data_IF_623041612204
#
_entry.id   IF_623041612204
#
_cell.length_a   1.000
_cell.length_b   1.000
_cell.length_c   1.000
_cell.angle_alpha   90.00
_cell.angle_beta   90.00
_cell.angle_gamma   90.00
#
_symmetry.space_group_name_H-M   'P 1'
#
loop_
_entity.id
_entity.type
_entity.pdbx_description
1 polymer ?
#
# COMPACT_ATOMS: atom_id res chain seq x y z
N UNK A 1 2.68 -2.31 30.19
CA UNK A 1 2.11 -3.82 30.25
C UNK A 1 0.91 -3.08 31.50
N UNK A 2 0.54 -2.60 32.12
CA UNK A 2 -0.52 -3.07 33.15
C UNK A 2 -1.95 -2.50 32.30
N UNK A 3 -1.83 -1.60 31.59
CA UNK A 3 -2.70 -0.43 30.66
C UNK A 3 -3.00 -1.82 29.57
N UNK A 4 -2.20 -2.43 29.01
CA UNK A 4 -2.74 -3.59 28.15
C UNK A 4 -3.35 -4.72 28.57
N UNK A 5 -2.97 -4.89 29.25
CA UNK A 5 -3.54 -6.22 30.44
C UNK A 5 -5.01 -5.46 30.82
N UNK A 6 -5.14 -4.63 31.62
CA UNK A 6 -6.64 -4.18 31.86
C UNK A 6 -7.36 -3.61 30.58
N UNK A 7 -7.14 -2.90 29.66
CA UNK A 7 -7.93 -2.96 27.86
C UNK A 7 -7.96 -4.35 27.97
N UNK A 8 -6.66 -5.12 27.41
CA UNK A 8 -7.55 -7.02 27.11
C UNK A 8 -8.56 -7.26 27.83
N UNK A 9 -8.66 -7.32 29.31
CA UNK A 9 -9.87 -7.62 30.11
C UNK A 9 -10.83 -6.98 29.54
N UNK A 10 -10.72 -5.70 29.69
CA UNK A 10 -12.17 -4.55 29.70
C UNK A 10 -12.69 -5.11 28.32
N UNK A 11 -11.80 -5.19 27.12
CA UNK A 11 -12.56 -5.93 25.94
C UNK A 11 -13.57 -7.38 26.01
N UNK A 12 -13.38 -8.09 27.30
CA UNK A 12 -13.91 -8.78 27.36
C UNK A 12 -15.68 -8.74 27.75
N UNK A 13 -15.79 -7.47 28.18
CA UNK A 13 -17.07 -7.03 29.08
C UNK A 13 -17.86 -5.61 27.82
N UNK A 14 -17.03 -5.88 26.52
CA UNK A 14 -17.40 -4.16 26.07
C UNK A 14 -16.61 -4.45 24.20
N UNK A 15 -17.29 -5.45 24.19
CA UNK A 15 -16.21 -6.11 23.14
C UNK A 15 -17.03 -5.26 21.71
N UNK A 16 -18.22 -5.00 22.00
CA UNK A 16 -18.09 -3.96 20.75
C UNK A 16 -18.60 -2.42 20.77
N UNK A 17 -17.37 -2.21 21.12
CA UNK A 17 -17.00 -0.87 21.95
C UNK A 17 -15.72 -0.71 21.02
N UNK A 18 -16.01 0.08 19.50
CA UNK A 18 -14.61 0.52 18.90
C UNK A 18 -13.44 1.40 19.68
N UNK A 19 -14.03 2.02 20.35
CA UNK A 19 -12.85 2.95 20.99
C UNK A 19 -12.10 1.89 22.18
N UNK A 20 -12.87 1.25 22.18
CA UNK A 20 -11.91 0.27 23.66
C UNK A 20 -11.05 -0.39 22.88
N UNK A 21 -11.17 -1.30 21.20
CA UNK A 21 -10.33 -1.25 20.54
C UNK A 21 -9.54 -0.37 20.01
N UNK A 22 -9.85 0.26 19.50
CA UNK A 22 -8.37 1.73 19.13
C UNK A 22 -7.52 2.01 20.32
N UNK A 23 -8.07 2.33 21.32
CA UNK A 23 -7.06 2.62 22.63
C UNK A 23 -6.31 1.17 22.52
N UNK A 24 -7.08 0.31 23.04
CA UNK A 24 -6.26 -1.08 22.46
C UNK A 24 -4.99 -1.65 21.71
N UNK A 25 -5.48 -1.30 19.96
CA UNK A 25 -4.65 -0.70 19.36
C UNK A 25 -3.61 -0.22 19.42
N UNK A 26 -3.71 1.10 19.93
CA UNK A 26 -2.51 2.07 20.35
C UNK A 26 -1.71 1.51 21.51
N UNK A 27 -2.01 0.69 22.55
CA UNK A 27 -1.19 0.28 24.05
C UNK A 27 -0.27 -0.98 23.11
N UNK A 28 -1.09 -2.04 22.17
CA UNK A 28 -0.59 -2.71 21.63
C UNK A 28 0.86 -2.42 21.05
N UNK A 29 0.53 -1.28 19.79
CA UNK A 29 1.43 -1.00 18.90
C UNK A 29 3.00 -0.34 19.92
N UNK A 30 2.60 0.31 21.48
CA UNK A 30 3.30 0.73 22.10
C UNK A 30 4.57 -0.03 22.87
N UNK A 31 3.66 -1.28 23.66
CA UNK A 31 4.23 -2.46 24.12
C UNK A 31 4.85 -3.57 22.79
N UNK A 32 4.75 -3.42 21.07
CA UNK A 32 5.41 -4.49 20.52
C UNK A 32 4.54 -5.19 20.47
N UNK A 33 3.63 -5.21 20.64
CA UNK A 33 2.25 -6.71 20.43
C UNK A 33 1.82 -6.46 19.23
N UNK A 34 2.22 -6.51 18.24
CA UNK A 34 1.80 -6.60 16.63
C UNK A 34 0.73 -7.47 16.28
N UNK A 35 0.87 -8.58 16.53
CA UNK A 35 -0.40 -9.22 15.86
C UNK A 35 -1.69 -8.76 17.05
N UNK A 36 -1.08 -8.57 18.59
CA UNK A 36 -2.67 -7.80 18.95
C UNK A 36 -3.30 -6.49 17.93
N UNK A 37 -2.00 -5.43 17.64
CA UNK A 37 -2.54 -4.34 17.00
C UNK A 37 -2.88 -4.56 15.87
N UNK A 38 -2.97 -5.67 15.03
CA UNK A 38 -3.27 -6.52 13.44
C UNK A 38 -4.80 -6.70 14.21
N UNK A 39 -5.10 -7.33 15.15
CA UNK A 39 -6.06 -7.85 15.65
C UNK A 39 -7.67 -6.83 15.76
N UNK A 40 -6.98 -5.49 16.82
CA UNK A 40 -7.82 -4.91 17.11
C UNK A 40 -7.96 -3.80 15.87
N UNK A 41 -7.27 -3.80 14.78
CA UNK A 41 -7.66 -2.66 13.70
C UNK A 41 -8.32 -3.43 12.91
N UNK A 42 -8.00 -4.71 12.62
CA UNK A 42 -9.54 -5.36 12.11
C UNK A 42 -10.81 -5.68 12.56
N UNK A 43 -10.92 -5.37 14.02
CA UNK A 43 -12.27 -5.21 14.82
C UNK A 43 -12.56 -3.71 14.18
N UNK A 44 -11.68 -2.70 14.75
CA UNK A 44 -12.47 -1.24 14.79
C UNK A 44 -12.85 -1.37 13.21
N UNK A 45 -12.44 -1.84 11.68
CA UNK A 45 -12.34 -1.83 9.80
C UNK A 45 -13.92 -2.74 10.31
N UNK A 46 -14.05 -3.81 10.96
CA UNK A 46 -15.33 -4.73 10.84
C UNK A 46 -16.37 -3.71 11.67
N UNK A 47 -16.59 -3.17 12.51
CA UNK A 47 -17.62 -2.60 13.21
C UNK A 47 -17.84 -1.11 12.45
N UNK A 48 -16.35 -0.55 12.10
CA UNK A 48 -16.87 1.25 11.46
C UNK A 48 -16.89 1.19 9.93
N UNK A 49 -16.24 0.40 9.42
CA UNK A 49 -15.73 0.40 7.56
C UNK A 49 -16.85 0.81 6.94
N UNK A 50 -18.04 0.48 7.27
CA UNK A 50 -19.46 0.45 6.37
C UNK A 50 -19.88 1.83 6.44
N UNK A 51 -19.52 2.35 7.48
CA UNK A 51 -19.72 3.64 7.75
C UNK A 51 -19.08 5.13 7.80
N UNK A 52 -17.99 4.77 7.84
CA UNK A 52 -16.83 5.90 7.94
C UNK A 52 -15.71 5.88 6.55
N UNK A 53 -15.90 4.37 6.13
CA UNK A 53 -15.18 4.12 4.56
C UNK A 53 -13.75 4.62 5.53
N UNK A 54 -12.81 4.63 4.55
CA UNK A 54 -11.55 4.73 4.55
C UNK A 54 -10.92 5.15 6.19
N UNK A 55 -11.55 6.39 6.97
CA UNK A 55 -11.15 6.69 8.07
C UNK A 55 -11.34 5.62 8.96
N UNK A 56 -12.19 4.26 8.93
CA UNK A 56 -11.32 3.54 9.84
C UNK A 56 -10.33 3.29 9.94
N UNK A 57 -9.74 3.08 9.07
CA UNK A 57 -8.41 2.71 9.06
C UNK A 57 -7.26 3.55 9.67
N UNK A 58 -6.90 3.27 10.26
CA UNK A 58 -5.22 3.98 11.16
C UNK A 58 -3.95 3.56 9.84
N UNK A 59 -3.85 4.61 9.11
CA UNK A 59 -2.79 3.87 7.97
C UNK A 59 -1.68 3.85 8.78
N UNK A 60 -1.52 5.16 9.57
CA UNK A 60 0.59 4.89 9.68
C UNK A 60 0.45 3.75 10.97
N UNK A 61 -0.35 3.16 11.29
CA UNK A 61 -0.36 1.85 12.04
C UNK A 61 -0.23 0.42 11.24
N UNK A 62 -1.22 0.48 10.22
CA UNK A 62 -1.17 -0.24 9.01
C UNK A 62 0.35 -0.17 8.56
N UNK A 63 1.30 0.59 8.04
CA UNK A 63 1.89 0.91 7.39
C UNK A 63 3.32 0.71 8.28
N UNK A 64 3.19 0.83 9.82
CA UNK A 64 4.19 -0.23 10.80
C UNK A 64 4.23 -1.51 11.12
N UNK A 65 2.88 -2.42 10.60
CA UNK A 65 2.33 -3.56 10.80
C UNK A 65 3.18 -4.23 9.32
N UNK A 66 3.10 -3.39 8.30
CA UNK A 66 3.66 -3.97 7.01
C UNK A 66 5.09 -3.88 6.94
N UNK A 67 5.43 -3.03 7.39
CA UNK A 67 7.25 -2.58 7.87
C UNK A 67 7.78 -3.73 9.10
N UNK A 68 6.75 -4.15 9.82
CA UNK A 68 7.59 -5.10 11.04
C UNK A 68 7.75 -6.81 9.89
N UNK A 69 6.53 -6.87 9.30
CA UNK A 69 6.94 -7.81 8.30
C UNK A 69 7.66 -7.85 7.02
N UNK A 70 8.01 -6.67 6.22
CA UNK A 70 9.04 -6.69 5.63
C UNK A 70 10.58 -6.47 5.81
N UNK A 71 10.87 -5.91 7.07
CA UNK A 71 11.96 -5.96 7.71
C UNK A 71 12.31 -7.29 7.87
N UNK A 72 12.18 -8.54 7.89
CA UNK A 72 12.55 -9.95 8.22
C UNK A 72 12.68 -10.38 6.51
N UNK A 73 13.67 -11.47 6.52
CA UNK A 73 14.25 -11.60 5.03
C UNK A 73 13.15 -12.90 4.35
N UNK A 74 12.66 -12.78 3.48
CA UNK A 74 11.09 -13.20 2.65
C UNK A 74 11.60 -14.53 2.15
N UNK A 75 12.48 -15.27 2.48
CA UNK A 75 12.58 -16.75 2.62
C UNK A 75 12.43 -17.05 3.84
N UNK A 76 11.83 -17.95 4.32
CA UNK A 76 11.82 -18.33 5.35
C UNK A 76 12.85 -19.34 6.10
N UNK A 77 13.51 -20.26 4.84
CA UNK A 77 15.20 -20.57 5.05
C UNK A 77 16.00 -20.06 5.58
N UNK A 78 16.30 -18.59 4.89
CA UNK A 78 17.07 -17.84 5.23
C UNK A 78 16.58 -17.27 6.66
N UNK A 79 15.72 -17.11 7.25
CA UNK A 79 15.29 -16.48 7.99
C UNK A 79 15.46 -17.75 9.74
N UNK A 80 15.37 -18.80 8.98
CA UNK A 80 15.83 -20.12 10.04
C UNK A 80 17.22 -20.66 10.25
N UNK A 81 17.68 -20.17 9.21
CA UNK A 81 19.30 -20.31 8.94
C UNK A 81 19.94 -19.27 9.94
N UNK A 82 19.07 -17.99 10.23
CA UNK A 82 19.67 -17.01 10.77
C UNK A 82 19.76 -16.90 11.86
N UNK A 83 18.96 -18.24 12.76
CA UNK A 83 18.41 -18.62 14.26
C UNK A 83 17.01 -17.11 14.28
N UNK A 84 16.32 -17.27 13.79
CA UNK A 84 15.16 -16.55 13.92
C UNK A 84 14.61 -17.50 14.18
N UNK A 85 13.81 -17.18 15.86
CA UNK A 85 12.84 -18.16 15.95
C UNK A 85 11.17 -17.33 15.67
N UNK A 86 10.46 -17.95 15.40
CA UNK A 86 9.45 -17.50 14.19
C UNK A 86 8.52 -16.26 15.58
N UNK A 87 8.44 -15.28 15.70
CA UNK A 87 8.23 -14.14 16.59
C UNK A 87 6.98 -13.81 16.29
N UNK A 88 6.04 -13.79 16.94
CA UNK A 88 4.81 -13.10 16.27
C UNK A 88 4.31 -12.27 16.13
N UNK A 89 5.09 -11.04 16.45
CA UNK A 89 5.37 -9.91 16.45
C UNK A 89 6.15 -9.11 14.72
N UNK A 90 6.73 -10.17 13.86
CA UNK A 90 7.79 -9.80 13.00
C UNK A 90 7.53 -10.97 11.86
N UNK A 91 7.84 -10.47 11.04
CA UNK A 91 8.15 -11.00 9.89
C UNK A 91 7.40 -12.16 9.59
N UNK A 92 7.85 -13.41 9.09
CA UNK A 92 7.34 -15.35 9.03
C UNK A 92 5.79 -15.05 9.93
N UNK A 93 6.26 -14.49 11.29
CA UNK A 93 5.00 -14.73 12.19
C UNK A 93 3.83 -13.71 12.80
N UNK A 94 3.79 -12.58 11.74
CA UNK A 94 3.19 -11.49 11.65
C UNK A 94 2.70 -11.74 10.43
N UNK A 95 3.02 -12.13 9.35
CA UNK A 95 2.49 -12.10 7.59
C UNK A 95 0.85 -12.32 7.60
N UNK A 96 0.86 -13.95 8.13
CA UNK A 96 -0.43 -14.13 8.02
C UNK A 96 -1.65 -13.32 8.67
N UNK A 97 -1.29 -12.68 9.41
CA UNK A 97 -2.18 -11.91 10.22
C UNK A 97 -2.78 -10.64 9.32
N UNK A 98 -1.29 -9.70 9.20
CA UNK A 98 -1.63 -8.57 8.36
C UNK A 98 -2.00 -8.88 6.88
N UNK A 99 -1.71 -10.26 6.38
CA UNK A 99 -2.39 -10.63 4.96
C UNK A 99 -3.94 -10.79 4.98
N UNK A 100 -4.17 -11.47 5.91
CA UNK A 100 -5.68 -11.41 7.23
C UNK A 100 -6.54 -9.79 6.84
N UNK A 101 -5.77 -9.37 7.61
CA UNK A 101 -6.43 -8.17 7.64
C UNK A 101 -6.66 -6.98 6.33
N UNK A 102 -5.79 -7.44 5.74
CA UNK A 102 -6.02 -6.62 4.25
C UNK A 102 -7.17 -7.45 3.67
N UNK A 103 -6.88 -8.52 2.95
CA UNK A 103 -7.73 -9.62 1.92
C UNK A 103 -8.96 -9.18 2.42
N UNK A 104 -9.62 -9.68 4.11
CA UNK A 104 -10.58 -9.91 5.27
C UNK A 104 -11.36 -8.85 5.22
N UNK A 105 -10.84 -7.82 5.64
CA UNK A 105 -11.45 -6.30 6.43
C UNK A 105 -11.21 -5.00 5.43
N UNK A 106 -9.82 -4.92 4.93
CA UNK A 106 -9.76 -3.44 4.51
C UNK A 106 -9.86 -3.47 2.85
N UNK A 107 -9.30 -3.90 1.90
CA UNK A 107 -9.51 -4.48 0.51
C UNK A 107 -11.04 -4.08 0.33
N UNK A 108 -12.04 -5.31 0.91
CA UNK A 108 -13.26 -5.33 0.40
C UNK A 108 -14.17 -3.93 0.64
N UNK A 109 -13.59 -3.11 1.61
CA UNK A 109 -14.32 -1.89 2.00
C UNK A 109 -13.75 -0.74 1.54
N UNK A 110 -12.37 -0.51 1.47
CA UNK A 110 -11.69 0.84 1.16
C UNK A 110 -10.92 0.51 0.10
N UNK A 111 -10.31 1.37 -0.74
CA UNK A 111 -9.06 1.71 -1.95
C UNK A 111 -8.39 2.95 -1.68
N UNK A 112 -7.55 3.75 -0.67
CA UNK A 112 -7.02 4.77 -0.58
C UNK A 112 -5.73 4.38 -1.28
N UNK A 113 -4.73 5.22 -2.28
CA UNK A 113 -3.53 4.80 -2.58
C UNK A 113 -2.33 4.33 -1.62
N UNK A 114 -2.12 4.96 0.18
CA UNK A 114 -1.32 4.52 0.84
C UNK A 114 -2.04 2.74 1.11
N UNK A 115 -3.36 2.34 1.34
CA UNK A 115 -3.61 1.23 1.53
C UNK A 115 -3.03 0.02 0.28
N UNK A 116 -3.30 0.23 -0.66
CA UNK A 116 -2.88 0.09 -1.78
C UNK A 116 -1.15 -0.62 -1.96
N UNK A 117 -0.81 0.74 -2.02
CA UNK A 117 0.69 0.98 -1.78
C UNK A 117 1.78 -0.48 -0.64
N UNK A 118 0.80 -0.13 0.04
CA UNK A 118 0.92 -1.25 1.94
C UNK A 118 0.77 -2.30 1.19
N UNK A 119 -0.19 -2.63 0.67
CA UNK A 119 -0.71 -4.60 0.37
C UNK A 119 0.48 -4.33 -0.62
N UNK A 120 0.71 -3.58 -1.36
CA UNK A 120 1.71 -4.03 -3.16
C UNK A 120 3.11 -4.45 -2.08
N UNK A 121 3.76 -3.70 -1.41
CA UNK A 121 4.58 -4.11 -0.12
C UNK A 121 4.97 -5.35 0.11
N UNK A 122 3.59 -5.62 0.87
CA UNK A 122 3.94 -6.82 1.07
C UNK A 122 3.90 -7.88 0.26
N UNK A 123 2.99 -8.10 -0.78
CA UNK A 123 3.17 -9.01 -2.05
C UNK A 123 4.60 -9.08 -2.70
N UNK A 124 5.28 -7.55 -2.70
CA UNK A 124 6.35 -7.66 -3.84
C UNK A 124 7.78 -8.77 -2.42
N UNK A 125 7.18 -8.42 -0.75
CA UNK A 125 8.00 -9.31 0.28
C UNK A 125 7.79 -10.62 0.08
N UNK A 126 6.74 -10.75 -0.45
CA UNK A 126 5.92 -12.57 -0.90
C UNK A 126 6.83 -12.69 -2.56
N UNK A 127 7.76 -12.02 -3.46
CA UNK A 127 7.85 -12.13 -4.30
C UNK A 127 6.68 -12.66 -5.52
N UNK A 128 5.22 -11.98 -4.90
CA UNK A 128 4.36 -12.48 -6.17
C UNK A 128 4.38 -10.67 -6.85
N UNK A 129 5.42 -10.50 -7.71
CA UNK A 129 5.29 -9.81 -8.64
C UNK A 129 3.90 -9.10 -9.40
N UNK A 130 3.36 -10.19 -9.91
CA UNK A 130 1.83 -9.72 -10.92
C UNK A 130 0.65 -9.31 -9.60
N UNK A 131 1.05 -9.65 -8.37
CA UNK A 131 -0.22 -9.13 -7.62
C UNK A 131 0.49 -7.84 -7.19
N UNK A 132 1.41 -8.06 -7.01
CA UNK A 132 2.19 -6.41 -6.23
C UNK A 132 1.79 -5.14 -7.24
N UNK A 133 2.17 -5.83 -8.82
CA UNK A 133 1.95 -4.97 -10.11
C UNK A 133 0.62 -4.10 -9.87
N UNK A 134 -0.53 -5.40 -9.56
CA UNK A 134 -1.41 -5.28 -9.56
C UNK A 134 -2.29 -4.16 -8.62
N UNK A 135 -1.65 -4.24 -7.32
CA UNK A 135 -2.22 -3.17 -5.91
C UNK A 135 -1.27 -1.64 -6.75
N UNK A 136 0.06 -2.26 -6.62
CA UNK A 136 0.45 -0.50 -7.30
C UNK A 136 -0.72 0.19 -8.15
N UNK A 137 -1.16 -0.65 -9.39
CA UNK A 137 -1.87 0.10 -10.34
C UNK A 137 -3.27 0.70 -9.61
N UNK A 138 -3.85 -0.07 -8.93
CA UNK A 138 -5.05 -0.24 -8.57
C UNK A 138 -4.85 1.48 -7.44
N UNK A 139 -3.71 1.50 -6.88
CA UNK A 139 -3.16 2.55 -6.12
C UNK A 139 -3.26 3.60 -6.96
N UNK A 140 -2.56 3.43 -7.88
CA UNK A 140 -2.31 4.41 -8.74
C UNK A 140 -3.78 4.92 -9.44
N UNK A 141 -4.65 4.35 -9.52
CA UNK A 141 -6.09 4.43 -10.26
C UNK A 141 -7.11 5.57 -9.25
N UNK A 142 -6.23 5.20 -7.97
CA UNK A 142 -7.11 5.93 -6.66
C UNK A 142 -6.38 6.79 -6.25
N UNK A 143 -4.61 7.59 -6.70
CA UNK A 143 -4.44 8.70 -6.62
C UNK A 143 -4.67 9.88 -7.26
N UNK A 144 -3.85 10.93 -7.17
CA UNK A 144 -4.36 12.34 -7.82
C UNK A 144 -4.15 12.28 -9.12
N UNK A 145 -2.83 11.53 -10.02
CA UNK A 145 -2.73 11.08 -10.96
C UNK A 145 -3.61 9.93 -11.49
N UNK A 146 -4.42 9.28 -11.42
CA UNK A 146 -5.18 8.59 -11.32
C UNK A 146 -6.20 8.74 -11.89
N UNK A 147 -7.08 9.54 -10.92
CA UNK A 147 -8.31 10.46 -10.85
C UNK A 147 -8.15 11.93 -11.70
N UNK A 148 -7.24 12.49 -11.84
CA UNK A 148 -6.91 13.41 -12.92
C UNK A 148 -8.26 13.85 -13.97
N UNK A 149 -8.99 14.79 -13.95
CA UNK A 149 -9.64 14.95 -15.13
C UNK A 149 -9.24 16.12 -16.20
N UNK A 150 -9.56 15.94 -17.42
CA UNK A 150 -9.29 17.39 -17.86
C UNK A 150 -9.78 18.87 -17.33
N UNK A 151 -8.88 19.94 -17.42
CA UNK A 151 -9.60 20.91 -17.10
C UNK A 151 -9.00 21.50 -15.67
N UNK A 152 -8.43 20.22 -15.45
CA UNK A 152 -7.75 21.17 -13.87
C UNK A 152 -6.73 21.85 -14.31
N UNK A 153 -7.01 23.21 -13.14
CA UNK A 153 -6.30 24.21 -13.46
C UNK A 153 -5.09 24.28 -11.96
N UNK A 154 -5.41 23.51 -11.15
CA UNK A 154 -4.80 23.61 -9.85
C UNK A 154 -3.01 22.71 -10.36
N UNK A 155 -2.25 23.71 -10.81
CA UNK A 155 -0.40 23.80 -10.78
C UNK A 155 0.36 22.69 -9.80
N UNK A 156 -0.04 22.78 -8.18
CA UNK A 156 -0.04 22.10 -7.47
C UNK A 156 -0.32 20.80 -7.29
N UNK A 157 -1.24 20.33 -7.83
CA UNK A 157 -2.12 19.10 -7.83
C UNK A 157 -1.69 18.15 -9.08
N UNK A 158 -1.34 19.06 -9.81
CA UNK A 158 -0.78 18.46 -11.40
C UNK A 158 0.89 18.12 -10.90
N UNK A 159 1.40 19.16 -9.94
CA UNK A 159 3.15 18.86 -10.09
C UNK A 159 2.94 17.28 -9.20
N UNK A 160 2.59 17.14 -8.46
CA UNK A 160 2.62 16.11 -7.47
C UNK A 160 2.08 15.06 -8.15
N UNK A 161 0.78 14.92 -8.92
CA UNK A 161 0.60 14.15 -9.70
C UNK A 161 1.77 13.37 -10.83
N UNK A 162 2.46 14.63 -11.35
CA UNK A 162 3.74 13.95 -12.58
C UNK A 162 4.64 12.93 -11.68
N UNK A 163 4.59 13.27 -10.40
CA UNK A 163 5.79 12.33 -9.28
C UNK A 163 4.80 10.94 -9.19
N UNK A 164 3.49 10.97 -9.06
CA UNK A 164 3.02 9.84 -8.98
C UNK A 164 3.08 9.05 -10.23
N UNK A 165 3.06 9.48 -11.00
CA UNK A 165 3.05 8.82 -13.20
C UNK A 165 4.73 8.25 -12.88
N UNK A 166 5.54 9.08 -12.38
CA UNK A 166 7.37 8.84 -12.47
C UNK A 166 7.37 7.42 -11.77
N UNK A 167 6.51 7.48 -10.55
CA UNK A 167 6.94 6.16 -9.63
C UNK A 167 5.75 5.03 -9.96
N UNK A 168 4.62 5.34 -10.75
CA UNK A 168 4.10 3.93 -11.33
C UNK A 168 4.79 3.38 -12.43
N UNK A 169 5.71 3.90 -13.12
CA UNK A 169 6.30 3.70 -14.37
C UNK A 169 7.60 3.21 -13.72
N UNK A 170 8.46 3.83 -12.89
CA UNK A 170 9.33 2.96 -12.42
C UNK A 170 9.17 1.66 -11.37
N UNK A 171 8.39 1.87 -10.97
CA UNK A 171 7.43 -0.06 -10.14
C UNK A 171 7.51 -0.56 -11.62
N UNK A 172 6.79 -0.60 -12.48
CA UNK A 172 6.52 -1.27 -13.73
C UNK A 172 7.99 -1.35 -14.46
N UNK A 173 8.55 -0.56 -14.56
CA UNK A 173 10.19 -0.88 -14.90
C UNK A 173 10.70 -1.96 -13.90
N UNK A 174 10.77 -2.33 -13.00
CA UNK A 174 11.59 -2.87 -11.87
C UNK A 174 11.15 -4.16 -12.22
N UNK A 175 9.57 -4.64 -11.80
CA UNK A 175 8.73 -5.49 -11.46
C UNK A 175 8.29 -6.36 -12.62
N UNK A 176 7.65 -5.22 -13.94
CA UNK A 176 7.53 -5.83 -15.03
C UNK A 176 8.19 -7.12 -15.94
N UNK A 177 9.40 -6.67 -15.57
CA UNK A 177 10.19 -8.13 -16.18
C UNK A 177 10.56 -9.54 -15.46
N UNK A 178 10.12 -9.43 -14.39
CA UNK A 178 9.61 -10.56 -13.26
C UNK A 178 8.58 -11.16 -13.82
N UNK A 179 7.71 -10.87 -14.40
CA UNK A 179 6.53 -11.29 -14.72
C UNK A 179 6.26 -11.65 -16.20
N UNK A 180 6.52 -13.19 -16.11
CA UNK A 180 6.31 -13.59 -17.22
C UNK A 180 5.20 -13.21 -18.74
N UNK A 181 5.72 -13.07 -19.71
CA UNK A 181 4.63 -12.78 -20.42
C UNK A 181 4.14 -11.09 -20.38
N UNK A 182 4.25 -10.46 -19.29
CA UNK A 182 3.94 -9.13 -18.98
C UNK A 182 4.13 -8.26 -19.65
N UNK A 183 3.32 -7.69 -20.34
CA UNK A 183 3.41 -6.31 -21.70
C UNK A 183 3.52 -5.00 -20.67
N UNK A 184 4.61 -4.53 -19.84
CA UNK A 184 4.78 -3.53 -18.65
C UNK A 184 5.25 -2.33 -19.64
N UNK A 185 5.67 -2.75 -20.88
CA UNK A 185 6.30 -0.87 -21.21
C UNK A 185 4.99 -0.45 -21.83
N UNK A 186 4.01 -1.68 -22.27
CA UNK A 186 2.93 -1.21 -23.08
C UNK A 186 1.74 -0.08 -21.93
N UNK A 187 1.94 -0.90 -20.80
CA UNK A 187 0.68 -0.31 -19.59
C UNK A 187 1.40 1.17 -19.12
N UNK A 188 2.73 1.01 -18.94
CA UNK A 188 3.63 2.51 -18.75
C UNK A 188 3.86 3.40 -19.35
N UNK A 189 3.58 3.00 -21.15
CA UNK A 189 3.38 4.10 -21.86
C UNK A 189 1.62 4.56 -22.14
N UNK A 190 0.56 3.73 -21.79
CA UNK A 190 -0.32 3.87 -22.05
C UNK A 190 -0.57 4.77 -20.68
N UNK A 191 -0.26 4.87 -19.55
CA UNK A 191 -0.05 4.92 -18.00
C UNK A 191 -0.13 6.73 -18.62
N UNK A 192 1.17 7.19 -18.86
CA UNK A 192 2.18 8.44 -19.39
C UNK A 192 1.33 9.35 -20.35
N UNK A 193 0.42 8.42 -21.57
CA UNK A 193 0.06 8.55 -22.39
C UNK A 193 -1.45 9.89 -22.15
N UNK A 194 -2.29 8.43 -21.40
CA UNK A 194 -3.64 9.04 -21.00
C UNK A 194 -3.33 10.05 -20.14
N UNK A 195 -2.22 10.22 -18.87
CA UNK A 195 -1.94 11.45 -18.00
C UNK A 195 -1.47 12.38 -18.97
N UNK A 196 -0.77 12.34 -19.54
CA UNK A 196 -0.45 13.87 -20.49
C UNK A 196 -2.02 14.47 -21.23
N UNK A 197 -3.03 13.11 -22.29
CA UNK A 197 -4.15 13.51 -22.62
C UNK A 197 -5.16 14.62 -21.78
N UNK A 198 -4.87 13.71 -20.64
CA UNK A 198 -5.83 14.83 -19.55
C UNK A 198 -5.13 16.08 -19.16
N UNK A 199 -4.17 16.47 -19.24
CA UNK A 199 -3.53 17.71 -18.54
C UNK A 199 -2.89 18.58 -19.97
N UNK A 200 -3.11 18.34 -20.96
CA UNK A 200 -2.87 18.84 -21.60
C UNK A 200 -2.81 20.50 -21.91
N UNK A 201 -3.29 20.96 -20.85
CA UNK A 201 -3.68 22.65 -20.41
C UNK A 201 -2.65 22.94 -19.87
N UNK A 202 -1.92 21.97 -19.41
CA UNK A 202 -0.40 22.37 -18.61
C UNK A 202 0.67 22.66 -19.67
N UNK A 203 0.78 22.03 -21.07
CA UNK A 203 1.64 21.93 -22.13
C UNK A 203 2.84 22.50 -21.98
N UNK A 204 2.05 23.95 -21.57
CA UNK A 204 3.30 25.04 -21.63
C UNK A 204 4.43 24.83 -20.56
N UNK A 205 4.22 24.47 -19.39
CA UNK A 205 4.48 24.32 -18.23
C UNK A 205 6.11 23.56 -18.10
N UNK A 206 7.26 24.20 -17.44
CA UNK A 206 8.56 23.24 -17.66
C UNK A 206 8.51 22.45 -17.14
N UNK A 207 7.70 21.49 -16.21
CA UNK A 207 7.31 20.38 -15.73
C UNK A 207 6.83 19.17 -16.87
N UNK A 208 6.25 19.27 -17.60
CA UNK A 208 5.60 18.63 -18.87
C UNK A 208 6.89 18.13 -19.79
N UNK A 209 8.11 18.64 -19.82
CA UNK A 209 9.54 18.36 -20.52
C UNK A 209 9.65 16.57 -19.53
N UNK A 210 9.50 16.59 -18.35
CA UNK A 210 9.39 15.66 -17.58
C UNK A 210 8.92 14.42 -18.54
N UNK A 211 7.79 14.69 -18.59
CA UNK A 211 6.24 13.39 -19.01
C UNK A 211 6.69 12.83 -20.66
N UNK A 212 7.28 13.70 -21.47
CA UNK A 212 7.54 13.85 -22.46
C UNK A 212 9.01 12.91 -22.90
N UNK A 213 10.31 13.53 -21.93
CA UNK A 213 11.33 12.63 -21.62
C UNK A 213 11.02 10.90 -21.54
N UNK A 214 10.10 10.76 -20.07
CA UNK A 214 10.16 9.93 -19.75
C UNK A 214 9.20 8.93 -20.87
N UNK A 215 7.99 9.16 -21.69
CA UNK A 215 7.88 8.85 -22.90
C UNK A 215 8.83 8.30 -23.93
N UNK A 216 9.61 9.29 -24.04
CA UNK A 216 10.91 9.03 -25.20
C UNK A 216 11.65 7.55 -24.83
N UNK A 217 12.14 7.91 -23.32
CA UNK A 217 12.41 6.21 -22.30
C UNK A 217 12.44 4.89 -23.01
N UNK A 218 10.38 5.24 -22.49
CA UNK A 218 9.69 4.09 -22.86
C UNK A 218 9.90 3.60 -24.23
N UNK A 219 9.79 4.55 -25.46
CA UNK A 219 9.74 4.02 -26.36
C UNK A 219 11.09 3.85 -27.51
N UNK A 220 12.65 4.22 -26.72
CA UNK A 220 13.25 3.86 -27.24
C UNK A 220 14.01 2.69 -26.71
N UNK A 221 13.63 1.92 -25.81
CA UNK A 221 13.90 0.89 -24.76
C UNK A 221 13.00 -0.67 -25.77
N UNK A 222 12.79 -0.34 -27.00
CA UNK A 222 11.63 -1.27 -27.83
C UNK A 222 12.97 -1.80 -29.11
N UNK A 223 13.71 -1.30 -29.29
CA UNK A 223 14.90 -1.13 -30.57
C UNK A 223 16.19 -2.54 -29.46
N UNK A 224 16.27 -2.49 -28.07
CA UNK A 224 16.94 -3.89 -27.51
C UNK A 224 16.34 -5.13 -27.50
#
# INVERSE_FOLDING_TARGET
>A
MLAFRALKQGLRYSYENWRMWHNYMVVSMDVGELQEACRALGRIVDQTGDKVGANSVDEDVLERLVDAVTRAPSKLEDAVANGEVLNPNEGHGLYKNVLGLFERSILPRMSTPRIFRAYARLETWQLKWEDAIKAYLDGYRSSSAGTIEKGETDLVKWRDAITEVEEIVDILSNFGPRVEGYKWKVQARSIVRTFMGRTRDFEDESEWSRLTKLLDELLRKEDD
#
